data_IF_438642913490
#
_entry.id   IF_438642913490
#
_cell.length_a   1.000
_cell.length_b   1.000
_cell.length_c   1.000
_cell.angle_alpha   90.00
_cell.angle_beta   90.00
_cell.angle_gamma   90.00
#
_symmetry.space_group_name_H-M   'P 1'
#
loop_
_entity.id
_entity.type
_entity.pdbx_description
1 polymer ?
#
# COMPACT_ATOMS: atom_id res chain seq x y z
N UNK A 1 -34.36 -1.50 -36.88
CA UNK A 1 -34.00 -2.72 -36.73
C UNK A 1 -32.79 -2.44 -36.29
N UNK A 2 -32.73 -2.04 -34.78
CA UNK A 2 -31.29 -1.62 -34.32
C UNK A 2 -30.68 -3.29 -33.94
N UNK A 3 -28.98 -3.55 -34.44
CA UNK A 3 -28.56 -4.39 -34.01
C UNK A 3 -27.71 -3.78 -33.11
N UNK A 4 -28.12 -4.09 -31.76
CA UNK A 4 -27.04 -3.95 -30.42
C UNK A 4 -26.32 -5.31 -30.25
N UNK A 5 -24.79 -5.08 -30.56
CA UNK A 5 -23.75 -5.90 -29.98
C UNK A 5 -23.56 -5.97 -28.83
N UNK A 6 -23.83 -6.52 -28.01
CA UNK A 6 -22.87 -6.93 -26.19
C UNK A 6 -21.39 -6.59 -26.64
N UNK A 7 -21.07 -5.48 -26.27
CA UNK A 7 -19.47 -5.42 -25.96
C UNK A 7 -19.24 -4.22 -24.84
N UNK A 8 -20.00 -4.08 -23.97
CA UNK A 8 -19.47 -3.76 -22.30
C UNK A 8 -18.87 -4.61 -21.66
N UNK A 9 -17.89 -4.34 -21.01
CA UNK A 9 -16.42 -5.64 -20.52
C UNK A 9 -15.69 -5.72 -21.38
N UNK A 10 -14.28 -5.00 -21.12
CA UNK A 10 -13.35 -5.56 -21.21
C UNK A 10 -12.08 -4.19 -21.46
N UNK A 11 -12.16 -3.73 -20.04
CA UNK A 11 -11.00 -2.81 -19.78
C UNK A 11 -9.60 -3.91 -19.42
N UNK A 12 -9.21 -4.56 -19.96
CA UNK A 12 -8.53 -5.90 -20.10
C UNK A 12 -7.24 -5.64 -20.22
N UNK A 13 -6.92 -4.80 -21.50
CA UNK A 13 -5.57 -4.55 -21.55
C UNK A 13 -4.66 -3.64 -21.40
N UNK A 14 -5.05 -2.43 -20.53
CA UNK A 14 -3.88 -1.91 -19.36
C UNK A 14 -3.73 -2.62 -18.55
N UNK A 15 -4.47 -3.97 -18.11
CA UNK A 15 -3.99 -4.72 -16.86
C UNK A 15 -2.46 -5.77 -17.42
N UNK A 16 -2.26 -6.18 -18.41
CA UNK A 16 -1.13 -6.50 -18.86
C UNK A 16 -0.16 -6.49 -18.78
N UNK A 17 0.15 -4.91 -19.19
CA UNK A 17 1.69 -4.59 -18.84
C UNK A 17 1.74 -4.12 -17.22
N UNK A 18 1.20 -3.43 -16.99
CA UNK A 18 0.91 -3.23 -15.29
C UNK A 18 0.97 -4.64 -14.64
N UNK A 19 0.46 -5.96 -14.54
CA UNK A 19 1.07 -7.38 -14.50
C UNK A 19 2.29 -7.76 -14.64
N UNK A 20 2.87 -7.71 -15.71
CA UNK A 20 4.13 -8.16 -16.36
C UNK A 20 5.28 -7.56 -15.60
N UNK A 21 5.31 -6.36 -15.23
CA UNK A 21 6.06 -4.95 -14.42
C UNK A 21 5.98 -5.40 -12.64
N UNK A 22 5.00 -5.53 -12.68
CA UNK A 22 4.73 -6.16 -10.91
C UNK A 22 5.08 -7.59 -10.70
N UNK A 23 5.00 -8.24 -11.31
CA UNK A 23 5.20 -9.79 -11.11
C UNK A 23 7.24 -9.72 -11.65
N UNK A 24 7.83 -8.89 -12.08
CA UNK A 24 9.19 -9.58 -12.20
C UNK A 24 9.81 -8.52 -11.21
N UNK A 25 9.48 -7.83 -10.39
CA UNK A 25 10.17 -7.05 -9.24
C UNK A 25 10.70 -7.66 -8.23
N UNK A 26 10.78 -8.96 -7.99
CA UNK A 26 11.35 -10.20 -7.34
C UNK A 26 12.41 -10.77 -8.43
N UNK A 27 12.32 -11.15 -9.50
CA UNK A 27 13.26 -12.16 -10.53
C UNK A 27 14.89 -11.81 -10.64
N UNK A 28 15.13 -10.84 -9.84
CA UNK A 28 16.36 -10.37 -10.20
C UNK A 28 17.66 -11.01 -9.63
N UNK A 29 18.50 -11.41 -10.16
CA UNK A 29 19.84 -12.20 -9.69
C UNK A 29 19.96 -12.34 -8.22
N UNK A 30 19.64 -11.03 -7.48
CA UNK A 30 19.90 -11.08 -5.73
C UNK A 30 18.38 -11.41 -5.68
N UNK A 31 17.23 -12.27 -6.04
CA UNK A 31 16.29 -12.23 -5.91
C UNK A 31 15.91 -13.43 -4.78
N UNK A 32 15.96 -13.93 -3.49
CA UNK A 32 15.47 -14.91 -2.75
C UNK A 32 14.22 -15.56 -2.75
N UNK A 33 13.82 -16.36 -3.77
CA UNK A 33 12.90 -17.31 -3.64
C UNK A 33 11.64 -17.23 -2.56
N UNK A 34 9.70 -17.06 -2.47
CA UNK A 34 8.98 -16.30 -3.47
C UNK A 34 8.38 -14.90 -3.56
N UNK A 35 9.54 -14.88 -2.37
CA UNK A 35 8.78 -13.14 -2.03
C UNK A 35 10.11 -12.43 -0.96
N UNK A 36 10.62 -11.68 -2.11
CA UNK A 36 12.00 -11.28 -1.93
C UNK A 36 11.65 -9.55 -1.19
N UNK A 37 11.27 -9.61 0.06
CA UNK A 37 11.62 -8.34 0.32
C UNK A 37 13.17 -7.85 -0.10
N UNK A 38 12.52 -7.18 -0.74
CA UNK A 38 13.79 -6.91 -1.62
C UNK A 38 14.76 -5.42 -0.58
N UNK A 39 13.48 -4.81 -0.25
CA UNK A 39 14.67 -3.92 1.18
C UNK A 39 15.67 -4.65 1.95
N UNK A 40 16.70 -3.98 1.86
CA UNK A 40 18.24 -4.13 2.96
C UNK A 40 18.05 -3.24 4.00
N UNK A 41 16.80 -3.01 4.63
CA UNK A 41 16.56 -2.28 6.28
C UNK A 41 16.68 -2.94 6.82
N UNK A 42 18.07 -2.53 7.97
CA UNK A 42 18.48 -3.04 9.17
C UNK A 42 17.37 -2.72 10.14
N UNK A 43 16.33 -3.21 10.98
CA UNK A 43 15.62 -2.40 11.80
C UNK A 43 16.47 -2.69 13.28
N UNK A 44 16.25 -1.68 14.39
CA UNK A 44 17.00 -1.62 15.82
C UNK A 44 15.76 -1.32 16.26
N UNK A 45 15.90 -1.91 17.61
CA UNK A 45 15.00 -1.71 18.60
C UNK A 45 15.37 0.30 19.29
N UNK A 46 16.49 0.68 18.23
CA UNK A 46 16.81 1.94 18.58
C UNK A 46 15.97 3.01 17.82
N UNK A 47 15.53 2.89 16.39
CA UNK A 47 15.28 2.92 15.17
C UNK A 47 13.46 3.07 16.02
N UNK A 48 13.12 2.21 16.48
CA UNK A 48 11.58 1.99 16.95
C UNK A 48 11.65 3.04 17.87
N UNK A 49 12.31 3.29 18.92
CA UNK A 49 12.10 4.33 20.11
C UNK A 49 12.16 5.78 19.49
N UNK A 50 13.21 5.66 18.52
CA UNK A 50 13.39 7.59 17.79
C UNK A 50 12.10 7.65 17.61
N UNK A 51 10.73 6.72 17.05
CA UNK A 51 10.03 6.93 16.10
C UNK A 51 8.24 6.78 17.20
N UNK A 52 8.64 6.50 18.12
CA UNK A 52 7.61 5.92 18.59
C UNK A 52 6.70 7.37 19.73
N UNK A 53 5.96 7.27 20.01
CA UNK A 53 5.56 8.02 20.93
C UNK A 53 6.28 8.02 22.75
N UNK A 54 5.93 6.47 22.82
CA UNK A 54 6.15 6.13 23.76
C UNK A 54 5.36 6.30 24.72
N UNK A 55 4.08 6.68 24.86
CA UNK A 55 2.81 7.04 25.79
C UNK A 55 1.97 6.43 25.88
N UNK A 56 2.25 5.45 27.20
CA UNK A 56 0.41 4.97 27.40
C UNK A 56 -1.10 5.71 26.85
N UNK A 57 -1.74 4.88 27.10
CA UNK A 57 -3.37 5.45 26.98
C UNK A 57 -3.50 5.50 28.66
N UNK A 58 -3.96 7.42 28.78
CA UNK A 58 -3.99 7.34 29.92
C UNK A 58 -5.95 7.26 30.36
N UNK A 59 -6.42 7.44 31.53
CA UNK A 59 -7.71 7.94 32.47
C UNK A 59 -8.68 8.80 31.22
N UNK A 60 -9.43 8.54 30.61
CA UNK A 60 -10.34 9.34 29.91
C UNK A 60 -10.06 9.16 28.13
N UNK A 61 -8.98 8.74 27.68
CA UNK A 61 -8.59 8.23 26.52
C UNK A 61 -9.42 7.42 25.89
N UNK A 62 -9.57 7.66 24.35
CA UNK A 62 -10.58 6.96 23.71
C UNK A 62 -10.11 6.02 23.02
N UNK A 63 -9.29 4.78 23.37
CA UNK A 63 -8.67 3.39 22.42
C UNK A 63 -9.31 3.27 21.29
N UNK A 64 -8.82 3.58 19.80
CA UNK A 64 -9.16 3.71 18.51
C UNK A 64 -8.50 2.66 17.99
N UNK A 65 -8.66 1.30 17.45
CA UNK A 65 -7.94 0.54 17.12
C UNK A 65 -8.07 0.68 15.39
N UNK A 66 -7.29 0.85 14.56
CA UNK A 66 -7.63 0.61 12.76
C UNK A 66 -6.54 -0.53 12.01
N UNK A 67 -6.81 -1.02 11.21
CA UNK A 67 -5.67 -2.43 10.87
C UNK A 67 -5.88 -1.72 9.50
N UNK A 68 -4.73 -2.87 8.24
CA UNK A 68 -4.22 -2.33 7.19
C UNK A 68 -3.05 -2.95 6.73
N UNK A 69 -2.78 -2.48 5.33
CA UNK A 69 -1.28 -2.61 4.95
C UNK A 69 -0.60 -1.54 4.97
N UNK A 70 -1.16 -0.08 5.16
CA UNK A 70 -0.19 0.86 5.14
C UNK A 70 1.17 0.61 4.13
N UNK A 71 1.05 0.20 3.30
CA UNK A 71 1.63 0.51 2.41
C UNK A 71 2.18 1.62 1.41
N UNK A 72 3.29 2.17 1.23
CA UNK A 72 3.61 3.17 0.81
C UNK A 72 2.81 4.07 1.27
N UNK A 73 2.98 4.51 2.29
CA UNK A 73 2.28 5.16 3.77
C UNK A 73 1.86 6.73 2.71
N UNK A 74 0.36 7.33 2.68
CA UNK A 74 0.44 8.35 1.81
C UNK A 74 -0.28 8.72 2.03
N UNK A 75 -0.89 10.01 1.79
CA UNK A 75 -1.97 11.18 2.01
C UNK A 75 -3.33 10.47 1.97
N UNK A 76 -3.85 9.63 1.50
CA UNK A 76 -5.16 8.85 1.46
C UNK A 76 -4.94 7.80 2.89
N UNK A 77 -4.37 7.49 3.23
CA UNK A 77 -4.00 7.24 4.79
C UNK A 77 -3.79 8.29 5.79
N UNK A 78 -3.25 9.54 5.76
CA UNK A 78 -2.99 10.56 6.91
C UNK A 78 -4.38 10.97 7.02
N UNK A 79 -5.28 10.95 4.99
CA UNK A 79 -6.43 11.62 5.59
C UNK A 79 -7.73 10.83 6.47
N UNK A 80 -7.71 9.46 6.18
CA UNK A 80 -8.11 8.60 7.39
C UNK A 80 -7.96 8.96 8.52
N UNK A 81 -6.72 8.59 8.82
CA UNK A 81 -6.16 8.84 9.65
C UNK A 81 -7.10 10.13 10.85
N UNK A 82 -6.45 10.93 9.94
CA UNK A 82 -6.83 12.39 10.39
C UNK A 82 -8.60 12.31 10.82
N UNK A 83 -9.15 11.71 10.04
CA UNK A 83 -10.77 11.82 10.68
C UNK A 83 -11.57 10.85 11.88
N UNK A 84 -10.07 9.99 11.57
CA UNK A 84 -10.59 8.51 13.01
C UNK A 84 -10.12 9.50 14.26
N UNK A 85 -9.08 10.39 14.21
CA UNK A 85 -8.56 10.96 15.07
C UNK A 85 -9.79 12.45 15.41
N UNK A 86 -10.25 12.68 14.89
CA UNK A 86 -11.64 13.44 14.68
C UNK A 86 -12.55 12.74 15.80
N UNK A 87 -13.09 11.79 15.50
CA UNK A 87 -13.95 10.97 16.20
C UNK A 87 -13.74 11.18 17.88
N UNK A 88 -12.90 11.17 18.45
CA UNK A 88 -12.82 11.61 20.22
C UNK A 88 -12.08 12.89 20.39
N UNK A 89 -12.35 13.84 21.25
CA UNK A 89 -12.06 14.45 22.19
C UNK A 89 -9.81 13.77 22.25
N UNK A 90 -10.05 12.85 23.36
CA UNK A 90 -8.79 12.86 23.46
C UNK A 90 -8.39 11.15 22.91
N UNK A 91 -8.27 10.95 21.41
CA UNK A 91 -8.00 9.80 20.73
C UNK A 91 -6.63 9.66 20.97
N UNK A 92 -6.71 7.95 21.21
CA UNK A 92 -5.93 6.91 20.99
C UNK A 92 -5.13 6.24 20.24
N UNK A 93 -4.68 6.23 18.87
CA UNK A 93 -4.96 5.46 18.09
C UNK A 93 -3.88 4.34 17.84
N UNK A 94 -4.27 2.99 17.99
CA UNK A 94 -3.56 1.67 17.47
C UNK A 94 -3.37 1.51 16.06
N UNK A 95 -2.32 1.62 15.58
CA UNK A 95 -2.29 1.12 13.86
C UNK A 95 -2.03 0.07 13.33
N UNK A 96 -2.57 -1.21 13.68
CA UNK A 96 -2.77 -2.80 13.31
C UNK A 96 -1.63 -3.04 12.00
N UNK A 97 -0.67 -3.44 11.84
CA UNK A 97 0.37 -3.59 10.39
C UNK A 97 0.41 -5.31 10.26
N UNK A 98 -0.94 -5.42 9.08
CA UNK A 98 -0.51 -6.79 8.26
C UNK A 98 0.51 -7.25 8.13
N UNK A 99 1.15 -8.70 8.55
CA UNK A 99 2.43 -9.06 8.12
C UNK A 99 2.29 -8.98 6.88
N UNK A 100 3.71 -9.01 5.89
CA UNK A 100 3.78 -9.33 4.67
C UNK A 100 3.21 -10.12 4.01
N UNK A 101 3.14 -11.50 4.75
CA UNK A 101 2.69 -12.31 3.98
C UNK A 101 1.22 -12.80 3.65
N UNK A 102 0.71 -11.64 4.94
CA UNK A 102 -0.66 -11.50 4.71
C UNK A 102 -1.02 -10.79 3.80
N UNK A 103 -0.56 -9.61 3.74
CA UNK A 103 -0.66 -8.51 2.52
C UNK A 103 -0.93 -8.48 1.32
N UNK A 104 0.12 -9.44 0.97
CA UNK A 104 0.31 -10.03 -0.62
C UNK A 104 -0.78 -11.01 -0.78
N UNK A 105 -1.36 -12.24 0.66
CA UNK A 105 -2.37 -13.23 -0.08
C UNK A 105 -3.73 -12.11 -0.41
N UNK A 106 -3.98 -11.27 -0.19
CA UNK A 106 -5.21 -10.66 -0.38
C UNK A 106 -5.00 -8.99 -1.58
N UNK A 107 -3.70 -8.96 -1.56
CA UNK A 107 -3.38 -7.90 -2.72
C UNK A 107 -2.45 -8.32 -3.62
N UNK A 108 -1.97 -9.81 -3.64
CA UNK A 108 -1.30 -10.61 -4.61
C UNK A 108 0.03 -9.74 -5.09
N UNK A 109 0.89 -10.34 -6.37
CA UNK A 109 1.94 -9.59 -6.90
C UNK A 109 3.12 -9.11 -5.91
N UNK A 110 4.19 -8.58 -6.03
CA UNK A 110 5.04 -8.61 -5.04
C UNK A 110 4.88 -7.20 -4.13
N UNK A 111 3.49 -6.99 -3.48
CA UNK A 111 3.32 -6.65 -2.58
C UNK A 111 3.37 -6.96 -1.39
N UNK A 112 3.60 -6.64 0.13
CA UNK A 112 4.28 -4.96 0.00
C UNK A 112 5.02 -4.28 -0.99
N UNK A 113 5.12 -3.14 -0.91
CA UNK A 113 5.94 -2.76 -1.63
C UNK A 113 7.19 -2.64 -0.60
N UNK A 114 6.89 -2.00 0.42
CA UNK A 114 7.49 -1.84 1.57
C UNK A 114 7.11 -2.69 2.85
N UNK A 115 8.63 -3.60 3.66
CA UNK A 115 8.21 -4.44 4.35
C UNK A 115 7.82 -4.45 5.48
N UNK A 116 7.48 -4.80 6.60
CA UNK A 116 6.40 -4.61 7.86
C UNK A 116 7.33 -3.24 8.72
N UNK A 117 8.70 -3.69 8.81
CA UNK A 117 9.88 -2.96 9.55
C UNK A 117 9.81 -1.72 9.13
N UNK A 118 9.84 -0.87 7.99
CA UNK A 118 9.51 -0.20 6.85
C UNK A 118 8.20 0.63 7.19
N UNK A 119 7.19 -0.16 7.23
CA UNK A 119 5.76 0.69 7.49
C UNK A 119 5.99 0.99 8.82
N UNK A 120 5.81 0.07 9.29
CA UNK A 120 5.98 0.28 10.81
C UNK A 120 6.71 1.79 11.44
N UNK A 121 7.92 2.03 10.70
CA UNK A 121 8.38 3.61 11.11
C UNK A 121 7.74 4.69 10.00
N UNK A 122 7.02 4.22 9.03
CA UNK A 122 6.65 5.43 8.02
C UNK A 122 5.21 5.71 8.46
N UNK A 123 4.36 4.43 9.72
CA UNK A 123 2.94 4.51 9.92
C UNK A 123 3.31 5.63 11.30
N UNK A 124 4.50 5.23 12.44
CA UNK A 124 4.97 5.59 13.65
C UNK A 124 5.20 7.73 13.28
N UNK A 125 5.74 7.66 12.28
CA UNK A 125 6.25 9.28 11.87
C UNK A 125 5.23 9.98 11.86
N UNK A 126 3.36 9.50 11.48
CA UNK A 126 2.15 9.65 11.35
C UNK A 126 1.53 10.55 13.02
N UNK A 127 1.83 11.86 13.01
CA UNK A 127 1.30 12.65 14.04
C UNK A 127 -0.10 12.24 14.66
N UNK A 128 -0.95 11.22 14.14
CA UNK A 128 -2.22 10.82 14.57
C UNK A 128 -2.31 9.72 14.96
N UNK A 129 -0.99 8.71 15.36
CA UNK A 129 -0.77 7.75 15.53
C UNK A 129 -0.22 7.54 17.15
N UNK A 130 -0.75 7.35 17.89
CA UNK A 130 -0.02 6.46 19.09
C UNK A 130 0.75 5.73 19.35
N UNK A 131 0.23 4.42 18.73
CA UNK A 131 1.04 3.16 18.95
C UNK A 131 0.88 2.15 17.50
N UNK A 132 1.62 1.69 17.33
CA UNK A 132 1.54 0.60 16.33
C UNK A 132 1.90 -0.97 16.93
N UNK A 133 0.80 -2.27 16.34
CA UNK A 133 0.63 -3.42 16.60
C UNK A 133 1.55 -3.94 15.03
N UNK A 134 2.75 -4.16 15.52
CA UNK A 134 3.66 -4.87 14.39
C UNK A 134 3.32 -6.09 14.52
N UNK A 135 3.24 -6.44 13.32
CA UNK A 135 2.49 -8.09 13.00
C UNK A 135 0.86 -8.30 13.58
N UNK A 136 0.14 -7.33 13.26
CA UNK A 136 -1.58 -7.61 13.58
C UNK A 136 -1.78 -8.67 12.86
N UNK A 137 -3.18 -9.90 13.48
CA UNK A 137 -3.89 -10.31 12.90
C UNK A 137 -4.53 -10.19 11.62
N UNK A 138 -5.38 -10.37 10.52
CA UNK A 138 -6.34 -9.86 9.43
C UNK A 138 -7.55 -10.06 10.29
N UNK A 139 -7.91 -10.81 10.69
CA UNK A 139 -8.74 -10.45 11.79
C UNK A 139 -9.02 -9.88 12.84
N UNK A 140 -9.84 -9.09 13.41
CA UNK A 140 -9.75 -7.96 14.68
C UNK A 140 -10.30 -9.41 15.75
N UNK A 141 -9.73 -9.73 16.77
CA UNK A 141 -10.04 -10.52 17.59
C UNK A 141 -10.33 -10.24 18.39
N UNK A 142 -11.01 -11.15 19.43
CA UNK A 142 -11.78 -10.65 20.43
C UNK A 142 -10.20 -10.50 21.43
N UNK A 143 -9.57 -11.86 21.52
CA UNK A 143 -8.22 -11.39 22.41
C UNK A 143 -7.27 -9.78 22.66
N UNK A 144 -7.31 -9.67 21.00
CA UNK A 144 -6.67 -8.47 20.41
C UNK A 144 -7.72 -6.79 21.19
N UNK A 145 -8.82 -6.80 20.98
CA UNK A 145 -9.61 -5.77 21.40
C UNK A 145 -9.41 -6.15 22.84
N UNK A 146 -9.32 -6.75 24.02
CA UNK A 146 -9.56 -6.94 25.17
C UNK A 146 -8.19 -6.62 25.58
N UNK A 147 -7.03 -7.02 25.07
CA UNK A 147 -5.61 -6.73 25.00
C UNK A 147 -5.61 -5.55 25.56
N UNK A 148 -5.48 -4.84 24.44
CA UNK A 148 -5.57 -3.28 24.40
C UNK A 148 -6.71 -2.48 24.53
N UNK A 149 -7.31 -3.15 24.92
CA UNK A 149 -9.01 -2.26 26.11
C UNK A 149 -9.58 -0.98 24.98
N UNK A 150 -9.76 -1.66 23.34
CA UNK A 150 -9.94 -1.00 22.09
C UNK A 150 -11.92 -0.55 22.68
N UNK A 151 -12.20 0.67 22.26
CA UNK A 151 -13.22 0.99 22.67
C UNK A 151 -13.96 1.41 21.22
N UNK A 152 -13.29 1.32 20.25
CA UNK A 152 -13.77 1.96 18.63
C UNK A 152 -12.38 1.43 17.63
N UNK A 153 -13.37 0.70 16.92
CA UNK A 153 -12.46 0.15 15.59
C UNK A 153 -13.30 1.02 14.23
N UNK A 154 -12.25 1.50 13.45
CA UNK A 154 -12.68 2.28 12.45
C UNK A 154 -11.51 1.32 10.99
N UNK A 155 -12.13 1.54 9.82
CA UNK A 155 -11.64 0.89 8.75
C UNK A 155 -12.27 1.69 7.98
N UNK A 156 -11.23 2.48 7.17
CA UNK A 156 -11.72 3.43 5.76
C UNK A 156 -13.03 2.79 4.60
N UNK A 157 -13.17 3.66 3.73
CA UNK A 157 -14.23 3.41 2.82
C UNK A 157 -14.10 1.95 1.68
N UNK A 158 -12.50 2.10 1.84
CA UNK A 158 -11.92 0.70 1.13
C UNK A 158 -12.60 -0.54 1.00
N UNK A 159 -12.48 -1.48 -0.25
CA UNK A 159 -12.83 -2.57 -0.11
C UNK A 159 -12.20 -3.71 1.28
N UNK A 160 -13.13 -4.65 1.61
CA UNK A 160 -12.78 -5.41 2.77
C UNK A 160 -12.75 -7.05 2.00
N UNK A 161 -11.88 -7.25 1.87
CA UNK A 161 -11.69 -9.02 1.53
C UNK A 161 -11.97 -9.75 2.82
N UNK A 162 -12.66 -11.09 2.92
CA UNK A 162 -12.42 -11.69 3.39
C UNK A 162 -11.43 -12.33 3.99
N UNK A 163 -11.73 -12.90 5.42
CA UNK A 163 -10.63 -14.08 5.87
C UNK A 163 -10.62 -15.12 5.25
N UNK A 164 -9.28 -16.30 5.20
CA UNK A 164 -9.22 -17.43 4.57
C UNK A 164 -10.06 -18.47 4.73
N UNK A 165 -10.85 -18.48 5.21
CA UNK A 165 -12.46 -19.22 6.11
C UNK A 165 -13.42 -18.41 5.37
N UNK A 166 -13.38 -17.35 4.34
CA UNK A 166 -14.44 -16.35 3.95
C UNK A 166 -15.00 -15.95 5.22
N UNK A 167 -14.95 -15.58 6.43
CA UNK A 167 -15.80 -14.80 7.49
C UNK A 167 -15.14 -13.10 7.29
N UNK A 168 -16.08 -12.52 7.47
CA UNK A 168 -15.88 -10.94 7.89
C UNK A 168 -14.44 -10.50 8.88
N UNK A 169 -13.64 -10.04 8.49
CA UNK A 169 -12.57 -9.61 9.68
C UNK A 169 -13.21 -8.49 10.39
N UNK A 170 -14.43 -8.29 10.24
CA UNK A 170 -14.59 -7.54 11.37
C UNK A 170 -15.89 -7.75 11.99
N UNK A 171 -16.03 -9.03 11.97
CA UNK A 171 -17.51 -9.67 12.76
C UNK A 171 -17.36 -9.59 13.84
N UNK A 172 -16.36 -9.52 14.77
CA UNK A 172 -16.13 -9.33 16.04
C UNK A 172 -16.47 -8.06 16.40
N UNK A 173 -15.68 -6.81 16.26
CA UNK A 173 -16.31 -5.98 16.66
C UNK A 173 -17.60 -5.16 16.07
N UNK A 174 -17.84 -5.65 15.09
CA UNK A 174 -19.23 -5.18 14.43
C UNK A 174 -20.52 -5.99 15.89
N UNK A 175 -20.09 -7.11 15.82
CA UNK A 175 -21.06 -7.63 17.12
C UNK A 175 -20.83 -7.16 18.50
N UNK A 176 -19.87 -6.68 18.68
CA UNK A 176 -19.50 -5.49 19.70
C UNK A 176 -20.16 -4.10 19.74
N UNK A 177 -20.93 -3.77 19.01
CA UNK A 177 -21.48 -2.49 18.36
C UNK A 177 -20.44 -1.35 17.99
N UNK A 178 -18.98 -1.46 18.19
CA UNK A 178 -17.80 -0.96 18.11
C UNK A 178 -17.07 -0.83 16.53
N UNK A 179 -17.70 -0.86 16.11
CA UNK A 179 -17.48 -0.80 14.33
C UNK A 179 -17.59 0.63 13.68
N UNK A 180 -16.98 1.02 12.93
CA UNK A 180 -17.73 2.32 12.39
C UNK A 180 -16.38 2.57 10.79
N UNK A 181 -17.02 2.69 9.91
CA UNK A 181 -16.64 3.34 8.75
C UNK A 181 -16.12 4.56 8.49
N UNK A 182 -15.24 5.02 7.97
CA UNK A 182 -14.74 6.27 7.97
C UNK A 182 -14.28 6.94 6.58
N UNK A 183 -15.19 7.55 6.01
CA UNK A 183 -14.65 8.13 4.91
C UNK A 183 -13.12 9.11 5.00
N UNK A 184 -12.35 9.55 4.15
CA UNK A 184 -11.63 9.99 4.19
C UNK A 184 -11.42 11.42 2.84
N UNK A 185 -12.34 10.75 2.10
CA UNK A 185 -12.26 11.81 1.09
C UNK A 185 -11.21 11.65 -0.40
N UNK A 186 -10.58 10.50 0.49
CA UNK A 186 -9.62 10.39 -0.59
C UNK A 186 -9.69 8.98 -1.63
N UNK A 187 -9.16 8.92 -3.18
CA UNK A 187 -9.63 7.73 -3.79
C UNK A 187 -8.20 7.36 -3.87
N UNK A 188 -7.32 8.05 -3.21
CA UNK A 188 -5.50 7.22 -3.38
C UNK A 188 -5.57 5.99 -2.99
N UNK A 189 -4.71 5.39 -3.64
CA UNK A 189 -4.27 3.61 -3.19
C UNK A 189 -2.84 3.44 -3.26
N UNK A 190 -2.16 2.64 -2.97
CA UNK A 190 -0.98 1.67 -3.11
C UNK A 190 -0.63 1.62 -4.54
N UNK A 191 -1.98 0.72 -5.36
CA UNK A 191 -2.08 0.52 -6.43
C UNK A 191 -2.05 1.93 -7.31
N UNK A 192 -2.72 2.64 -7.36
CA UNK A 192 -2.64 4.25 -8.00
C UNK A 192 -1.08 4.88 -8.06
N UNK A 193 -0.92 5.15 -6.64
CA UNK A 193 0.71 5.24 -6.74
C UNK A 193 1.54 4.31 -7.93
N UNK A 194 1.51 3.05 -7.60
CA UNK A 194 2.51 2.08 -8.39
C UNK A 194 1.93 2.12 -9.78
N UNK A 195 0.89 2.48 -10.31
CA UNK A 195 0.48 2.88 -12.07
C UNK A 195 0.64 4.05 -12.02
N UNK A 196 0.94 5.32 -11.53
CA UNK A 196 1.29 6.85 -12.29
C UNK A 196 2.73 6.60 -12.04
N UNK A 197 3.86 5.90 -11.02
CA UNK A 197 5.08 5.69 -10.94
C UNK A 197 5.35 5.01 -12.28
N UNK A 198 4.80 3.66 -12.26
CA UNK A 198 4.88 2.70 -13.81
C UNK A 198 4.53 3.94 -15.34
N UNK A 199 3.38 3.93 -15.46
CA UNK A 199 3.29 5.17 -16.58
C UNK A 199 3.91 6.30 -16.83
N UNK A 200 4.68 7.41 -15.44
CA UNK A 200 5.91 8.37 -15.96
C UNK A 200 6.78 7.69 -16.32
N UNK A 201 7.22 6.26 -16.01
CA UNK A 201 8.27 5.80 -16.52
C UNK A 201 8.52 5.43 -17.85
N UNK A 202 7.53 4.53 -18.57
CA UNK A 202 7.08 4.50 -19.73
C UNK A 202 7.59 5.44 -20.61
N UNK A 203 6.42 6.60 -19.83
CA UNK A 203 6.49 7.54 -20.60
C UNK A 203 8.08 8.38 -21.01
N UNK A 204 8.86 7.73 -20.34
CA UNK A 204 10.23 8.39 -19.99
C UNK A 204 11.12 7.70 -20.90
N UNK A 205 11.20 6.21 -21.08
CA UNK A 205 11.77 5.18 -21.64
C UNK A 205 11.47 5.80 -23.14
N UNK A 206 10.03 5.69 -23.55
CA UNK A 206 9.69 5.77 -24.63
C UNK A 206 10.32 7.10 -25.98
N UNK A 207 10.34 8.20 -24.90
CA UNK A 207 11.22 9.36 -25.13
C UNK A 207 12.52 9.55 -25.25
N UNK A 208 13.18 8.86 -24.71
CA UNK A 208 14.73 8.53 -24.84
C UNK A 208 14.89 7.59 -26.35
N UNK A 209 14.23 6.36 -25.82
CA UNK A 209 14.00 5.72 -27.02
C UNK A 209 13.93 6.78 -28.75
N UNK A 210 13.26 7.59 -28.99
CA UNK A 210 12.73 8.02 -29.64
C UNK A 210 13.69 9.19 -30.48
N UNK A 211 14.95 9.52 -29.05
CA UNK A 211 15.52 10.61 -29.13
C UNK A 211 16.60 9.94 -29.60
N UNK A 212 17.56 9.15 -28.98
CA UNK A 212 18.18 7.73 -29.30
C UNK A 212 18.20 7.51 -31.16
N UNK A 213 16.90 6.97 -31.44
CA UNK A 213 16.84 6.32 -32.54
C UNK A 213 17.01 7.33 -33.55
N UNK A 214 16.50 9.17 -33.50
CA UNK A 214 16.78 10.06 -33.90
C UNK A 214 18.34 10.32 -34.49
N UNK A 215 19.07 10.20 -33.26
CA UNK A 215 20.32 10.82 -33.05
C UNK A 215 21.29 9.77 -33.97
N UNK A 216 21.08 8.56 -33.83
CA UNK A 216 21.60 7.32 -34.73
C UNK A 216 21.38 7.04 -36.26
N UNK A 217 20.07 7.83 -36.71
CA UNK A 217 20.01 8.33 -37.83
C UNK A 217 20.75 8.93 -38.66
N UNK A 218 21.07 10.29 -37.27
CA UNK A 218 21.63 11.32 -37.87
C UNK A 218 23.13 10.83 -37.95
N UNK A 219 23.54 10.04 -37.21
CA UNK A 219 25.06 9.91 -37.35
C UNK A 219 24.92 8.52 -38.39
N UNK A 220 24.34 8.12 -39.42
CA UNK A 220 23.90 7.02 -40.27
C UNK A 220 24.19 8.00 -41.29
N UNK A 221 23.27 8.76 -41.39
CA UNK A 221 23.16 9.76 -42.61
C UNK A 221 24.64 10.44 -42.75
N UNK A 222 25.32 11.33 -41.65
CA UNK A 222 26.31 11.70 -41.49
C UNK A 222 27.48 10.77 -42.28
N UNK A 223 27.60 9.10 -41.64
CA UNK A 223 28.65 8.39 -42.26
C UNK A 223 28.71 8.07 -44.13
N UNK A 224 26.99 8.44 -44.74
CA UNK A 224 26.96 8.08 -45.54
C UNK A 224 27.43 8.93 -46.79
N UNK A 225 27.17 10.37 -46.12
CA UNK A 225 27.39 11.45 -46.88
C UNK A 225 29.01 11.74 -46.93
N UNK A 226 29.57 10.92 -46.06
CA UNK A 226 31.22 10.67 -45.66
C UNK A 226 31.92 9.57 -46.93
N UNK A 227 30.85 8.87 -46.77
CA UNK A 227 31.55 7.41 -47.55
C UNK A 227 31.31 7.64 -49.47
N UNK A 228 30.23 8.36 -49.51
CA UNK A 228 30.36 9.23 -50.82
C UNK A 228 30.79 10.15 -51.52
N UNK A 229 31.95 10.59 -50.51
CA UNK A 229 32.69 11.76 -50.98
C UNK A 229 34.23 11.04 -51.53
N UNK A 230 34.25 9.88 -50.93
CA UNK A 230 35.67 9.18 -51.37
C UNK A 230 35.66 8.30 -52.24
#
# INVERSE_FOLDING_TARGET
>A
MLLMTKAHHSNIDEDLDYRKHTDNFGKGPKGHSPWTGVSQFLQTSQKIIQFASGKEPQPGDTIIYVAGAFDLFHIGHVDFLEKVHQLAERPYIIAGLHFDQEVNRYKGKNYPIMNIHERTLSVLACRYVSEVVIGAPYAVTADLLDHFKVTLVCHGMTEVVPDKDGSDPYEEPKRRGIFQLVDSGSNLTTDLIVQRIIKNRLEFEARNQKKEAKELAVLEAMKRLEEEKH
#
